data_IF_858396774899
#
_entry.id   IF_858396774899
#
_cell.length_a   1.000
_cell.length_b   1.000
_cell.length_c   1.000
_cell.angle_alpha   90.00
_cell.angle_beta   90.00
_cell.angle_gamma   90.00
#
_symmetry.space_group_name_H-M   'P 1'
#
loop_
_entity.id
_entity.type
_entity.pdbx_description
1 polymer ?
#
# COMPACT_ATOMS: atom_id res chain seq x y z
N UNK A 1 12.48 -8.42 1.32
CA UNK A 1 12.03 -7.29 0.95
C UNK A 1 12.60 -5.80 1.25
N UNK A 2 12.20 -5.94 2.27
CA UNK A 2 12.56 -4.40 2.75
C UNK A 2 13.96 -3.50 2.31
N UNK A 3 15.07 -3.95 1.62
CA UNK A 3 16.32 -3.63 0.95
C UNK A 3 16.81 -3.48 -0.54
N UNK A 4 14.86 -3.51 -1.06
CA UNK A 4 14.53 -3.24 -2.28
C UNK A 4 15.08 -1.70 -2.58
N UNK A 5 15.57 -1.64 -3.26
CA UNK A 5 16.46 0.03 -4.09
C UNK A 5 15.54 1.43 -4.29
N UNK A 6 14.10 0.39 -4.78
CA UNK A 6 12.65 0.95 -4.34
C UNK A 6 11.82 0.49 -3.80
N UNK A 7 11.27 1.42 -2.87
CA UNK A 7 10.61 0.42 -1.89
C UNK A 7 9.15 1.93 -1.31
N UNK A 8 7.74 1.48 -1.58
CA UNK A 8 6.83 2.51 -0.72
C UNK A 8 6.80 1.80 0.66
N UNK A 9 6.87 2.11 1.84
CA UNK A 9 6.45 2.48 3.12
C UNK A 9 5.42 2.82 3.38
N UNK A 10 4.75 2.17 4.32
CA UNK A 10 3.17 2.91 4.94
C UNK A 10 3.56 2.47 6.42
N UNK A 11 2.93 3.56 7.48
CA UNK A 11 2.74 3.76 8.78
C UNK A 11 1.01 4.92 8.67
N UNK A 12 0.43 4.63 9.93
CA UNK A 12 -0.22 5.06 9.96
C UNK A 12 -0.38 6.09 11.57
N UNK A 13 -0.62 7.40 11.32
CA UNK A 13 -1.08 8.09 12.29
C UNK A 13 -2.03 8.84 12.65
N UNK A 14 -2.99 9.05 13.73
CA UNK A 14 -4.24 8.88 14.55
C UNK A 14 -5.36 8.99 13.12
N UNK A 15 -5.10 7.82 12.44
CA UNK A 15 -6.07 8.03 11.56
C UNK A 15 -6.12 7.86 10.37
N UNK A 16 -4.38 8.58 9.70
CA UNK A 16 -4.46 8.39 8.53
C UNK A 16 -2.91 7.99 8.48
N UNK A 17 -2.80 7.55 7.02
CA UNK A 17 -2.32 6.33 6.22
C UNK A 17 -1.31 7.82 5.09
N UNK A 18 0.18 7.22 5.73
CA UNK A 18 1.11 8.11 5.19
C UNK A 18 1.61 6.93 4.51
N UNK A 19 2.07 7.18 3.21
CA UNK A 19 3.14 6.48 2.04
C UNK A 19 3.98 6.99 1.94
N UNK A 20 5.62 6.53 2.02
CA UNK A 20 6.88 7.36 1.37
C UNK A 20 7.13 6.34 0.87
N UNK A 21 8.17 7.14 -0.48
CA UNK A 21 8.94 6.31 -1.69
C UNK A 21 10.05 6.48 -0.94
N UNK A 22 11.11 5.27 -0.81
CA UNK A 22 12.44 5.36 -0.89
C UNK A 22 12.69 4.97 -2.02
N UNK A 23 14.29 5.39 -1.98
CA UNK A 23 14.66 5.27 -3.43
C UNK A 23 16.40 5.01 -3.17
N UNK A 24 16.99 4.20 -3.18
CA UNK A 24 18.65 4.23 -3.43
C UNK A 24 18.91 4.54 -4.71
N UNK A 25 18.19 4.37 -5.83
CA UNK A 25 18.01 4.63 -7.63
C UNK A 25 19.16 5.96 -7.10
N UNK A 26 19.84 6.47 -8.71
CA UNK A 26 20.58 7.53 -8.87
C UNK A 26 19.60 8.47 -9.36
N UNK A 27 18.66 8.24 -10.38
CA UNK A 27 17.95 8.96 -10.80
C UNK A 27 16.19 9.10 -10.22
N UNK A 28 15.65 10.10 -9.94
CA UNK A 28 14.55 10.42 -9.72
C UNK A 28 13.60 9.45 -10.54
N UNK A 29 12.90 9.35 -10.31
CA UNK A 29 11.66 8.09 -11.26
C UNK A 29 10.17 8.83 -10.85
N UNK A 30 9.50 9.02 -11.77
CA UNK A 30 8.15 9.39 -11.97
C UNK A 30 7.40 8.17 -11.77
N UNK A 31 6.08 7.88 -11.06
CA UNK A 31 5.83 6.17 -10.56
C UNK A 31 4.45 6.73 -10.70
N UNK A 32 3.49 5.09 -10.45
CA UNK A 32 2.52 5.33 -10.17
C UNK A 32 2.37 4.37 -9.06
N UNK A 33 1.67 5.39 -7.69
CA UNK A 33 1.19 4.50 -6.66
C UNK A 33 0.41 3.13 -6.86
N UNK A 34 0.22 1.99 -7.39
CA UNK A 34 -1.09 1.10 -6.85
C UNK A 34 -1.18 0.87 -5.57
N UNK A 35 -2.18 1.31 -4.66
CA UNK A 35 -3.28 0.59 -3.93
C UNK A 35 -4.53 0.07 -3.94
N UNK A 36 -4.11 -1.48 -3.13
CA UNK A 36 -5.10 -2.55 -3.32
C UNK A 36 -5.42 -2.90 -1.79
N UNK A 37 -6.61 -2.91 -1.82
CA UNK A 37 -7.29 -3.24 -0.94
C UNK A 37 -8.21 -5.11 -0.60
N UNK A 38 -7.90 -5.89 -0.01
CA UNK A 38 -8.66 -7.09 -0.17
C UNK A 38 -9.18 -7.21 1.09
N UNK A 39 -10.34 -8.03 1.15
CA UNK A 39 -10.97 -8.74 2.19
C UNK A 39 -10.26 -9.85 2.58
N UNK A 40 -9.94 -9.75 3.82
CA UNK A 40 -9.53 -11.07 4.32
C UNK A 40 -10.08 -12.61 3.92
N UNK A 41 -11.67 -12.37 3.51
CA UNK A 41 -11.94 -13.87 3.27
C UNK A 41 -12.24 -13.86 1.41
N UNK A 42 -11.17 -13.31 0.58
CA UNK A 42 -11.16 -13.01 -0.74
C UNK A 42 -9.78 -12.83 -1.33
N UNK A 43 -9.14 -13.58 -2.16
CA UNK A 43 -7.70 -13.38 -2.93
C UNK A 43 -8.36 -11.99 -4.48
N UNK A 44 -9.33 -12.28 -4.19
CA UNK A 44 -10.03 -10.88 -5.36
C UNK A 44 -9.89 -9.26 -4.63
N UNK A 45 -9.77 -8.63 -5.24
CA UNK A 45 -9.22 -7.29 -4.37
C UNK A 45 -10.60 -6.60 -4.86
N UNK A 46 -11.10 -5.91 -3.43
CA UNK A 46 -12.04 -5.00 -2.84
C UNK A 46 -12.13 -3.97 -3.77
N UNK A 47 -11.14 -3.50 -3.84
CA UNK A 47 -10.75 -2.12 -4.78
C UNK A 47 -9.15 -2.17 -5.35
N UNK A 48 -8.99 -1.16 -6.60
CA UNK A 48 -7.46 -0.79 -6.82
C UNK A 48 -7.48 0.60 -6.96
N UNK A 49 -7.24 1.31 -6.61
CA UNK A 49 -6.62 2.84 -6.26
C UNK A 49 -5.28 3.17 -7.26
N UNK A 50 -5.02 3.98 -8.19
CA UNK A 50 -4.05 4.43 -8.95
C UNK A 50 -3.33 5.66 -8.34
N UNK A 51 -2.67 6.16 -7.67
CA UNK A 51 -1.93 7.46 -8.26
C UNK A 51 -0.97 7.75 -9.03
N UNK A 52 -1.46 8.47 -9.99
CA UNK A 52 -0.26 8.55 -11.38
C UNK A 52 0.95 9.50 -10.59
N UNK A 53 2.05 9.83 -11.32
CA UNK A 53 2.92 11.06 -11.18
C UNK A 53 3.52 11.29 -9.66
N UNK A 54 3.62 10.01 -9.22
CA UNK A 54 4.42 10.08 -8.00
C UNK A 54 5.94 10.40 -8.09
N UNK A 55 6.47 11.69 -7.71
CA UNK A 55 7.78 11.56 -8.34
C UNK A 55 8.91 11.11 -7.02
N UNK A 56 9.50 10.54 -6.79
CA UNK A 56 10.32 9.41 -5.67
C UNK A 56 11.56 10.00 -6.27
N UNK A 57 12.68 11.32 -5.79
CA UNK A 57 14.19 11.68 -5.97
C UNK A 57 15.06 10.53 -5.96
N UNK A 58 15.74 10.92 -6.18
CA UNK A 58 17.34 9.38 -6.22
C UNK A 58 17.78 9.58 -4.65
N UNK A 59 18.16 8.90 -4.28
CA UNK A 59 18.76 8.61 -2.88
C UNK A 59 18.42 9.48 -1.71
N UNK A 60 16.63 9.21 -1.74
CA UNK A 60 15.73 9.68 -0.67
C UNK A 60 14.47 8.92 -0.57
N UNK A 61 14.07 10.09 0.78
CA UNK A 61 12.80 9.24 1.29
C UNK A 61 11.86 10.25 1.60
N UNK A 62 10.72 10.19 0.59
CA UNK A 62 9.83 11.60 0.28
C UNK A 62 8.52 11.15 0.60
N UNK A 63 7.39 11.93 1.24
CA UNK A 63 6.22 11.50 1.42
C UNK A 63 5.27 11.05 -0.10
N UNK A 64 4.84 10.67 -0.24
CA UNK A 64 3.71 10.03 -1.80
C UNK A 64 2.29 9.89 -1.61
N UNK A 65 1.88 9.42 -0.52
CA UNK A 65 0.24 9.51 -0.30
C UNK A 65 0.34 9.61 0.73
N UNK A 66 -0.96 10.70 1.47
CA UNK A 66 -1.20 10.70 2.54
C UNK A 66 -3.17 10.72 2.45
N UNK A 67 -4.08 9.89 3.23
CA UNK A 67 -4.95 9.98 3.03
C UNK A 67 -5.68 9.57 4.76
N UNK A 68 -7.08 9.64 4.96
CA UNK A 68 -7.77 9.16 5.74
C UNK A 68 -8.02 7.92 5.67
N UNK A 69 -7.99 7.05 6.74
CA UNK A 69 -8.11 5.71 6.49
C UNK A 69 -9.56 5.36 6.05
N UNK A 70 -10.74 5.81 7.04
CA UNK A 70 -11.97 6.38 6.84
C UNK A 70 -12.37 6.76 4.94
N UNK A 71 -11.36 7.85 4.84
CA UNK A 71 -11.96 8.30 3.05
C UNK A 71 -11.27 6.66 1.99
N UNK A 72 -10.30 5.92 2.07
CA UNK A 72 -9.89 5.09 1.76
C UNK A 72 -10.64 3.90 1.84
N UNK A 73 -11.02 3.73 3.03
CA UNK A 73 -11.68 2.53 3.21
C UNK A 73 -13.76 2.66 2.70
N UNK A 74 -14.20 3.88 2.81
CA UNK A 74 -15.50 4.78 2.23
C UNK A 74 -15.56 4.63 0.50
N UNK A 75 -14.57 4.47 0.37
CA UNK A 75 -14.25 4.42 -1.81
C UNK A 75 -14.29 3.18 -1.75
N UNK A 76 -13.06 2.30 -0.80
CA UNK A 76 -13.29 0.79 -0.68
C UNK A 76 -14.50 0.05 0.05
N UNK A 77 -15.91 0.01 -0.75
CA UNK A 77 -17.23 -0.50 -0.20
C UNK A 77 -17.05 -1.86 0.75
N UNK A 78 -17.83 -2.03 1.69
CA UNK A 78 -17.45 -3.60 2.30
C UNK A 78 -16.50 -3.67 2.41
N UNK A 79 -15.56 -2.83 3.13
CA UNK A 79 -14.19 -3.14 4.08
C UNK A 79 -14.32 -2.25 5.31
N UNK A 80 -13.73 -2.90 6.33
CA UNK A 80 -13.41 -2.36 7.41
C UNK A 80 -11.92 -2.72 8.26
N UNK A 81 -11.99 -1.74 9.28
CA UNK A 81 -10.40 -2.65 9.57
C UNK A 81 -10.28 -3.46 9.98
N UNK A 82 -11.34 -4.11 10.68
CA UNK A 82 -10.58 -5.15 10.66
C UNK A 82 -10.87 -6.67 9.59
N UNK A 83 -11.64 -6.43 8.78
CA UNK A 83 -11.94 -7.23 7.60
C UNK A 83 -11.42 -7.16 6.30
N UNK A 84 -10.25 -5.99 6.33
CA UNK A 84 -9.67 -5.73 4.82
C UNK A 84 -8.37 -5.41 5.75
N UNK A 85 -7.53 -5.43 4.24
CA UNK A 85 -5.82 -5.29 4.41
C UNK A 85 -5.27 -4.60 3.33
N UNK A 86 -4.93 -3.56 3.67
CA UNK A 86 -3.93 -2.99 2.35
C UNK A 86 -2.69 -3.15 1.72
N UNK A 87 -2.79 -3.45 0.76
CA UNK A 87 -1.06 -3.67 -0.07
C UNK A 87 -0.74 -2.39 -0.87
N UNK A 88 0.00 -2.58 -1.21
CA UNK A 88 1.03 -0.94 -2.21
C UNK A 88 2.27 -1.71 -2.62
N UNK A 89 2.25 -0.81 -4.25
CA UNK A 89 3.48 -1.19 -4.99
C UNK A 89 3.17 -0.17 -5.87
N UNK A 90 4.94 0.32 -6.29
CA UNK A 90 5.46 1.24 -6.97
C UNK A 90 5.34 0.72 -8.45
N UNK A 91 4.51 1.46 -9.37
CA UNK A 91 4.94 0.64 -11.07
C UNK A 91 5.71 2.14 -12.25
N UNK A 92 6.48 1.72 -12.30
CA UNK A 92 7.16 2.75 -13.47
C UNK A 92 7.28 2.28 -14.99
N UNK A 93 7.66 2.81 -15.66
CA UNK A 93 8.37 2.56 -17.07
C UNK A 93 9.37 1.19 -17.38
N UNK A 94 9.20 0.59 -17.72
CA UNK A 94 10.36 -0.40 -18.60
C UNK A 94 10.38 -1.09 -17.64
N UNK A 95 9.72 -1.19 -16.68
CA UNK A 95 9.34 -2.49 -16.22
C UNK A 95 9.79 -2.46 -14.49
N UNK A 96 9.92 -1.22 -14.05
CA UNK A 96 10.32 -1.02 -13.07
C UNK A 96 9.12 -1.22 -12.31
N UNK A 97 9.28 -2.15 -11.40
CA UNK A 97 8.09 -2.43 -9.78
C UNK A 97 9.29 -2.46 -8.94
N UNK A 98 8.38 -1.81 -7.81
CA UNK A 98 8.85 -2.02 -6.48
C UNK A 98 8.23 -3.55 -5.78
N UNK A 99 8.99 -4.38 -5.12
CA UNK A 99 8.18 -4.94 -4.07
C UNK A 99 6.79 -4.54 -3.38
N UNK A 100 5.52 -5.62 -3.45
CA UNK A 100 4.61 -5.33 -2.98
C UNK A 100 4.70 -5.41 -1.01
N UNK A 101 4.07 -4.48 -1.02
CA UNK A 101 4.34 -3.96 0.98
C UNK A 101 2.60 -3.92 1.40
N UNK A 102 2.52 -3.82 2.50
CA UNK A 102 1.16 -4.37 3.05
C UNK A 102 1.36 -3.26 4.39
N UNK A 103 0.29 -2.75 4.52
CA UNK A 103 -0.23 -2.14 5.89
C UNK A 103 -1.26 -2.95 6.62
N UNK A 104 -1.34 -3.53 7.95
CA UNK A 104 -2.41 -4.25 8.73
C UNK A 104 -3.08 -2.92 9.46
N UNK A 105 -4.73 -2.81 9.05
CA UNK A 105 -5.68 -1.95 9.51
C UNK A 105 -6.38 -2.02 11.04
N UNK A 106 -5.26 -3.57 11.63
CA UNK A 106 -6.34 -3.76 12.53
C UNK A 106 -5.07 -4.32 13.43
N UNK A 107 -4.91 -5.47 14.65
CA UNK A 107 -4.38 -6.48 15.01
C UNK A 107 -4.72 -7.40 14.63
N UNK A 108 -4.15 -8.32 14.34
CA UNK A 108 -4.75 -9.80 13.35
C UNK A 108 -5.29 -11.10 14.40
N UNK A 109 -5.31 -10.34 15.75
CA UNK A 109 -5.93 -11.57 16.70
C UNK A 109 -7.62 -11.04 16.26
N UNK A 110 -7.93 -9.93 16.11
CA UNK A 110 -9.05 -8.76 15.99
C UNK A 110 -9.55 -9.41 14.34
N UNK A 111 -8.91 -9.67 13.46
CA UNK A 111 -9.37 -10.03 11.88
C UNK A 111 -10.53 -10.84 11.89
N UNK A 112 -11.54 -9.86 10.92
CA UNK A 112 -12.50 -10.85 10.49
C UNK A 112 -13.16 -11.50 9.55
N UNK A 113 -13.11 -12.77 9.00
CA UNK A 113 -12.95 -13.43 7.59
C UNK A 113 -11.74 -13.83 7.34
N UNK A 114 -10.71 -14.00 8.17
CA UNK A 114 -8.88 -14.55 8.25
C UNK A 114 -9.38 -16.40 8.22
N UNK A 115 -9.53 -16.18 7.03
CA UNK A 115 -9.56 -18.23 6.81
C UNK A 115 -8.63 -19.19 7.44
N UNK A 116 -8.97 -20.06 8.00
CA UNK A 116 -7.67 -20.73 8.52
C UNK A 116 -7.09 -21.85 7.23
N UNK A 117 -6.14 -21.26 7.25
CA UNK A 117 -5.59 -22.58 6.08
C UNK A 117 -5.68 -23.80 6.18
N UNK A 118 -5.87 -24.82 5.37
CA UNK A 118 -6.38 -26.10 5.60
C UNK A 118 -4.87 -26.53 4.99
N UNK A 119 -4.00 -26.69 6.06
CA UNK A 119 -2.80 -27.47 5.74
C UNK A 119 -2.44 -28.68 6.56
#
# INVERSE_FOLDING_TARGET
>A
NFFAPLLPVAYEDKGVLYIYGISDLHEDHKLTLRVIVYSWSSLEPVCTLAKDGVTVKAQSAVPIYKESINDLLGRCRNCTRKSCVITFCLVGEGGLQSPTNHHFLSSLKDAVGLGKTWL
#
